data_IF_084137286671
#
_entry.id   IF_084137286671
#
_cell.length_a   1.000
_cell.length_b   1.000
_cell.length_c   1.000
_cell.angle_alpha   90.00
_cell.angle_beta   90.00
_cell.angle_gamma   90.00
#
_symmetry.space_group_name_H-M   'P 1'
#
loop_
_entity.id
_entity.type
_entity.pdbx_description
1 polymer ?
#
# COMPACT_ATOMS: atom_id res chain seq x y z
N UNK A 1 26.74 0.42 12.03
CA UNK A 1 25.59 1.22 13.37
C UNK A 1 24.51 1.85 13.04
N UNK A 2 23.17 1.51 13.30
CA UNK A 2 22.06 2.19 13.16
C UNK A 2 21.67 3.25 14.50
N UNK A 3 21.53 4.62 14.36
CA UNK A 3 21.48 5.28 15.41
C UNK A 3 19.65 6.03 15.64
N UNK A 4 18.78 6.32 16.16
CA UNK A 4 17.66 6.72 16.11
C UNK A 4 17.84 7.51 17.55
N UNK A 5 17.25 8.97 16.47
CA UNK A 5 17.20 10.20 17.83
C UNK A 5 15.20 9.81 18.04
N UNK A 6 15.38 10.06 19.64
CA UNK A 6 14.06 9.65 20.05
C UNK A 6 13.58 10.93 20.64
N UNK A 7 13.06 12.04 20.29
CA UNK A 7 12.69 12.65 21.22
C UNK A 7 10.62 12.89 21.44
N UNK A 8 11.03 12.60 22.86
CA UNK A 8 9.84 12.38 23.32
C UNK A 8 9.29 13.95 23.32
N UNK A 9 8.18 14.31 22.82
CA UNK A 9 6.91 15.44 22.51
C UNK A 9 6.09 14.53 24.02
N UNK A 10 5.74 15.13 24.94
CA UNK A 10 5.36 15.10 26.28
C UNK A 10 3.57 15.40 25.79
N UNK A 11 3.39 15.97 24.37
CA UNK A 11 2.28 16.44 24.58
C UNK A 11 1.77 15.67 22.69
N UNK A 12 0.71 15.65 22.32
CA UNK A 12 0.55 14.47 21.51
C UNK A 12 0.08 15.85 20.44
N UNK A 13 0.85 16.69 20.37
CA UNK A 13 0.94 18.28 19.12
C UNK A 13 2.56 18.39 19.13
N UNK A 14 3.00 17.98 18.30
CA UNK A 14 4.68 18.37 17.46
C UNK A 14 4.74 20.10 18.26
N UNK A 15 3.50 20.98 17.76
CA UNK A 15 3.64 21.82 17.84
C UNK A 15 3.22 22.56 19.63
N UNK A 16 3.02 21.41 20.34
CA UNK A 16 3.49 22.07 21.97
C UNK A 16 4.73 21.56 22.52
N UNK A 17 5.67 21.22 21.27
CA UNK A 17 7.32 21.01 22.28
C UNK A 17 7.55 22.46 22.41
N UNK A 18 8.01 22.60 23.45
CA UNK A 18 8.76 23.66 24.20
C UNK A 18 10.02 23.99 23.05
N UNK A 19 9.82 24.85 21.87
CA UNK A 19 11.17 25.02 20.87
C UNK A 19 12.56 24.76 22.03
N UNK A 20 12.68 25.58 23.22
CA UNK A 20 13.56 25.77 24.21
C UNK A 20 14.23 23.80 24.17
N UNK A 21 13.08 23.15 24.62
CA UNK A 21 13.51 21.46 25.05
C UNK A 21 14.13 20.74 23.69
N UNK A 22 13.49 21.40 22.38
CA UNK A 22 13.87 20.63 21.09
C UNK A 22 15.42 21.62 21.14
N UNK A 23 15.69 22.25 21.14
CA UNK A 23 17.19 22.81 20.62
C UNK A 23 17.64 22.69 21.70
N UNK A 24 17.41 22.48 23.12
CA UNK A 24 18.56 21.60 24.29
C UNK A 24 19.00 20.16 23.83
N UNK A 25 18.25 19.30 23.45
CA UNK A 25 18.44 18.15 22.97
C UNK A 25 18.70 17.90 21.90
N UNK A 26 18.60 18.39 20.64
CA UNK A 26 19.54 18.74 19.08
C UNK A 26 21.08 19.41 19.76
N UNK A 27 21.31 20.27 20.82
CA UNK A 27 22.21 20.56 21.22
C UNK A 27 23.47 19.82 22.13
N UNK A 28 22.80 18.99 22.93
CA UNK A 28 23.40 17.71 23.69
C UNK A 28 23.79 16.60 22.61
N UNK A 29 23.02 16.61 21.84
CA UNK A 29 23.82 15.53 21.02
C UNK A 29 24.79 15.80 19.54
N UNK A 30 24.30 16.84 19.06
CA UNK A 30 25.63 17.62 18.21
C UNK A 30 26.51 17.66 19.32
N UNK A 31 26.72 17.44 20.89
CA UNK A 31 27.60 17.84 21.68
C UNK A 31 28.29 16.16 21.70
N UNK A 32 27.76 15.04 21.89
CA UNK A 32 27.29 13.93 22.09
C UNK A 32 28.51 13.47 20.39
N UNK A 33 27.97 13.41 19.76
CA UNK A 33 28.52 13.26 18.38
C UNK A 33 30.01 14.18 18.45
N UNK A 34 29.93 15.10 18.44
CA UNK A 34 31.44 15.88 18.56
C UNK A 34 32.48 15.05 19.92
N UNK A 35 31.96 14.68 21.51
CA UNK A 35 32.63 13.95 22.09
C UNK A 35 32.88 12.28 21.82
N UNK A 36 32.35 11.89 20.51
CA UNK A 36 32.00 10.58 20.32
C UNK A 36 33.22 10.77 18.88
N UNK A 37 33.70 11.67 18.58
CA UNK A 37 33.95 11.76 17.23
C UNK A 37 34.51 10.23 16.72
N UNK A 38 35.69 9.19 17.51
CA UNK A 38 36.14 8.17 16.81
C UNK A 38 35.43 7.22 16.58
N UNK A 39 33.62 7.03 16.84
CA UNK A 39 32.48 6.42 16.80
C UNK A 39 31.66 7.10 15.38
N UNK A 40 31.86 8.29 14.64
CA UNK A 40 30.98 8.63 13.96
C UNK A 40 31.24 7.97 13.01
N UNK A 41 32.34 7.76 12.43
CA UNK A 41 32.59 6.91 11.18
C UNK A 41 31.94 5.62 10.80
N UNK A 42 31.37 4.85 12.18
CA UNK A 42 30.62 3.71 12.16
C UNK A 42 29.45 3.79 11.90
N UNK A 43 28.51 5.14 11.86
CA UNK A 43 27.36 5.75 11.75
C UNK A 43 26.95 4.86 10.38
N UNK A 44 26.04 4.05 9.61
CA UNK A 44 25.41 3.84 8.74
C UNK A 44 24.03 4.64 8.03
N UNK A 45 23.09 4.47 8.93
CA UNK A 45 22.01 4.77 9.11
C UNK A 45 21.52 6.06 10.35
N UNK A 46 20.93 6.99 10.30
CA UNK A 46 20.55 7.90 11.48
C UNK A 46 18.95 8.31 11.21
N UNK A 47 18.35 8.05 12.12
CA UNK A 47 16.86 7.99 12.04
C UNK A 47 16.34 9.78 12.92
N UNK A 48 15.39 10.34 12.40
CA UNK A 48 15.04 11.54 13.80
C UNK A 48 13.68 11.51 13.84
N UNK A 49 13.01 10.32 14.92
CA UNK A 49 12.11 9.94 14.96
C UNK A 49 11.06 10.93 16.19
N UNK A 50 10.18 11.47 15.89
CA UNK A 50 9.27 12.43 17.13
C UNK A 50 8.28 11.39 17.85
N UNK A 51 7.78 11.14 18.95
CA UNK A 51 6.98 10.46 19.59
C UNK A 51 6.23 11.42 20.33
N UNK A 52 4.93 11.13 20.17
CA UNK A 52 4.27 11.45 21.07
C UNK A 52 4.58 10.78 22.76
N UNK A 53 3.94 11.68 23.99
CA UNK A 53 4.22 10.81 25.31
C UNK A 53 3.27 9.13 25.49
N UNK A 54 2.78 8.89 24.47
CA UNK A 54 1.98 7.67 24.59
C UNK A 54 2.76 6.41 23.76
N UNK A 55 3.96 6.89 23.19
CA UNK A 55 5.33 6.23 22.16
C UNK A 55 4.46 6.12 20.91
N UNK A 56 3.79 6.79 20.21
CA UNK A 56 2.99 6.92 19.53
C UNK A 56 4.00 8.05 18.32
N UNK A 57 3.87 7.65 16.97
CA UNK A 57 4.06 8.92 16.08
C UNK A 57 3.44 10.24 16.22
N UNK A 58 3.46 11.24 16.32
CA UNK A 58 2.65 12.05 16.54
C UNK A 58 1.61 12.08 15.34
N UNK A 59 0.48 12.69 15.61
CA UNK A 59 -0.70 13.42 14.47
C UNK A 59 0.03 14.29 13.96
N UNK A 60 0.56 14.89 12.72
CA UNK A 60 0.76 15.94 12.37
C UNK A 60 -0.40 16.63 11.73
N UNK A 61 -0.57 17.76 12.81
CA UNK A 61 -1.41 19.05 11.63
C UNK A 61 -0.54 20.44 11.33
N UNK A 62 -1.08 20.13 9.88
CA UNK A 62 -0.59 21.12 8.41
C UNK A 62 -0.45 22.75 8.91
N UNK A 63 -0.66 23.21 10.38
CA UNK A 63 -0.85 24.23 10.70
C UNK A 63 -0.02 24.57 12.03
N UNK A 64 0.85 23.93 12.34
CA UNK A 64 1.98 24.17 13.26
C UNK A 64 2.91 24.78 12.68
N UNK A 65 3.37 25.79 12.81
CA UNK A 65 4.48 26.81 12.77
C UNK A 65 5.96 26.12 13.38
N UNK A 66 6.49 24.96 13.08
CA UNK A 66 7.35 24.34 13.37
C UNK A 66 8.91 25.09 13.36
N UNK A 67 9.60 25.26 14.55
CA UNK A 67 10.82 26.16 14.38
C UNK A 67 11.86 24.95 13.08
N UNK A 68 12.27 25.62 12.13
CA UNK A 68 12.92 24.71 11.45
C UNK A 68 14.68 25.07 11.23
N UNK A 69 14.87 25.29 11.72
CA UNK A 69 16.85 26.13 12.23
C UNK A 69 17.40 24.98 12.97
N UNK A 70 17.54 24.29 13.88
CA UNK A 70 17.97 23.57 14.66
C UNK A 70 17.69 21.90 13.98
N UNK A 71 17.13 21.83 13.50
CA UNK A 71 17.33 20.72 12.84
C UNK A 71 17.95 20.49 12.05
N UNK A 72 18.22 21.47 11.19
CA UNK A 72 18.93 21.53 9.66
C UNK A 72 20.47 21.61 10.35
N UNK A 73 20.18 22.80 11.20
CA UNK A 73 21.86 22.88 12.03
C UNK A 73 22.15 21.39 12.52
N UNK A 74 21.44 20.40 13.33
CA UNK A 74 21.55 18.62 13.47
C UNK A 74 21.68 17.92 12.33
N UNK A 75 21.49 17.88 11.01
CA UNK A 75 21.27 17.41 9.72
C UNK A 75 22.66 17.75 9.38
N UNK A 76 22.80 18.80 9.23
CA UNK A 76 24.47 19.28 8.82
C UNK A 76 25.63 18.65 9.55
N UNK A 77 25.58 18.88 10.82
CA UNK A 77 26.43 18.45 11.58
C UNK A 77 26.88 16.64 11.32
N UNK A 78 25.62 15.91 11.12
CA UNK A 78 24.85 14.55 10.90
C UNK A 78 26.05 14.05 10.06
N UNK A 79 25.71 15.18 8.85
CA UNK A 79 26.56 15.18 7.03
C UNK A 79 28.19 15.70 7.46
N UNK A 80 28.68 16.46 7.90
CA UNK A 80 29.75 16.84 8.72
C UNK A 80 30.56 15.78 9.18
N UNK A 81 30.17 15.07 10.11
CA UNK A 81 30.65 14.06 10.74
C UNK A 81 30.84 12.20 10.61
N UNK A 82 29.56 11.86 9.91
CA UNK A 82 29.45 11.14 9.58
C UNK A 82 29.76 10.20 7.79
N UNK A 83 31.06 10.48 7.95
CA UNK A 83 31.74 10.03 6.67
C UNK A 83 31.10 9.14 5.68
N UNK A 84 30.75 7.84 6.55
CA UNK A 84 30.44 6.50 6.42
C UNK A 84 28.45 6.47 6.09
N UNK A 85 28.07 7.32 6.20
CA UNK A 85 26.62 7.16 6.25
C UNK A 85 26.34 6.99 5.62
N UNK A 86 25.35 6.23 4.64
CA UNK A 86 24.50 5.77 3.98
C UNK A 86 22.63 5.98 3.54
N UNK A 87 22.18 6.28 4.86
CA UNK A 87 21.14 7.08 5.06
C UNK A 87 21.08 7.79 6.26
N UNK A 88 20.44 8.77 5.93
CA UNK A 88 19.72 9.83 6.76
C UNK A 88 18.12 9.77 6.19
N UNK A 89 17.42 9.57 7.48
CA UNK A 89 15.72 9.61 8.02
C UNK A 89 15.22 10.91 8.17
N UNK A 90 14.45 11.77 7.41
CA UNK A 90 13.88 12.75 8.56
C UNK A 90 12.38 12.35 8.90
N UNK A 91 12.41 13.58 9.62
CA UNK A 91 10.88 13.61 10.16
C UNK A 91 9.80 13.80 9.62
N UNK A 92 8.34 13.68 9.64
CA UNK A 92 7.46 14.03 8.72
C UNK A 92 7.12 15.59 8.53
N UNK A 93 7.10 15.92 9.67
CA UNK A 93 7.02 17.27 9.18
C UNK A 93 8.20 18.28 8.76
N UNK A 94 9.01 17.88 8.27
CA UNK A 94 10.10 18.30 7.54
C UNK A 94 9.42 17.51 6.05
N UNK A 95 8.48 18.54 5.28
CA UNK A 95 8.38 18.28 4.30
C UNK A 95 9.60 18.74 2.77
N UNK A 96 9.73 17.38 1.81
CA UNK A 96 10.30 18.03 0.37
C UNK A 96 9.58 19.30 -0.14
N UNK A 97 10.01 20.01 -0.54
CA UNK A 97 9.61 21.16 -1.48
C UNK A 97 9.05 22.11 -0.67
N UNK A 98 9.38 22.81 0.87
CA UNK A 98 9.87 23.79 1.80
C UNK A 98 10.80 24.18 1.41
N UNK A 99 11.07 25.39 0.44
CA UNK A 99 12.83 25.40 0.12
C UNK A 99 13.15 26.23 1.05
N UNK A 100 12.09 26.72 2.35
CA UNK A 100 12.65 27.73 2.88
C UNK A 100 13.41 27.14 4.16
N UNK A 101 15.41 26.76 3.82
CA UNK A 101 15.79 25.78 4.97
C UNK A 101 16.72 24.74 4.04
N UNK A 102 15.78 24.49 2.88
CA UNK A 102 16.33 22.81 2.18
C UNK A 102 17.20 23.02 1.36
N UNK A 103 17.87 24.16 0.99
CA UNK A 103 19.15 24.54 0.22
C UNK A 103 20.51 24.35 0.97
N UNK A 104 20.91 24.72 2.22
CA UNK A 104 21.93 24.11 2.78
C UNK A 104 22.40 22.80 3.41
N UNK A 105 20.94 21.96 3.04
CA UNK A 105 21.30 20.98 3.70
C UNK A 105 21.27 19.85 2.38
N UNK A 106 20.70 19.52 1.24
CA UNK A 106 21.06 19.49 -0.06
C UNK A 106 22.26 19.78 -0.59
N UNK A 107 22.86 21.14 -0.39
CA UNK A 107 23.93 21.54 -0.75
C UNK A 107 25.11 20.91 0.17
N UNK A 108 24.70 20.30 1.59
CA UNK A 108 25.82 20.00 2.35
C UNK A 108 25.32 18.33 1.98
N UNK A 109 24.67 17.38 1.97
CA UNK A 109 24.61 16.06 1.09
C UNK A 109 25.48 16.17 -0.51
N UNK A 110 25.43 17.35 -0.91
CA UNK A 110 26.08 16.87 -2.65
C UNK A 110 27.94 16.87 -2.23
N UNK A 111 28.20 17.59 -1.34
CA UNK A 111 29.29 17.93 -0.72
C UNK A 111 29.98 16.37 0.21
N UNK A 112 29.05 15.49 0.50
CA UNK A 112 29.19 14.26 1.05
C UNK A 112 29.91 13.55 0.55
N UNK A 113 31.22 12.80 1.37
CA UNK A 113 32.08 11.92 0.39
C UNK A 113 31.38 10.55 0.15
N UNK A 114 30.18 10.55 0.76
CA UNK A 114 29.40 8.98 0.67
C UNK A 114 28.53 9.13 -0.86
N UNK A 115 29.11 8.72 -1.82
CA UNK A 115 28.00 8.53 -3.50
C UNK A 115 26.73 7.67 -2.79
N UNK A 116 27.03 6.85 -1.47
CA UNK A 116 25.39 6.09 -1.57
C UNK A 116 24.68 6.52 -0.20
N UNK A 117 25.14 7.71 0.09
CA UNK A 117 24.57 8.44 0.88
C UNK A 117 23.41 9.06 0.83
N UNK A 118 21.73 8.73 0.77
CA UNK A 118 20.79 9.14 0.63
C UNK A 118 19.66 9.90 1.58
N UNK A 119 19.59 10.88 1.56
CA UNK A 119 18.51 11.88 2.63
C UNK A 119 16.81 11.54 1.60
N UNK A 120 16.08 10.83 3.34
CA UNK A 120 14.80 10.42 2.95
C UNK A 120 14.34 11.15 3.50
N UNK A 121 13.05 12.22 3.03
CA UNK A 121 11.93 12.72 3.55
C UNK A 121 10.98 11.80 3.35
N UNK A 122 9.59 12.11 4.21
CA UNK A 122 8.50 11.09 4.49
C UNK A 122 8.20 11.39 3.44
N UNK A 123 8.03 13.00 3.12
CA UNK A 123 6.52 13.74 2.36
C UNK A 123 6.84 14.86 1.60
N UNK A 124 6.20 14.36 0.35
CA UNK A 124 6.88 15.32 -0.74
C UNK A 124 5.33 16.13 -0.77
N UNK A 125 5.77 17.59 -0.90
CA UNK A 125 4.38 18.52 -1.12
C UNK A 125 4.81 19.75 -2.37
N UNK A 126 4.37 19.91 -3.34
CA UNK A 126 4.37 20.85 -4.60
C UNK A 126 3.91 22.55 -3.69
N UNK A 127 4.66 23.60 -4.26
CA UNK A 127 4.43 25.07 -3.87
C UNK A 127 3.23 25.65 -4.32
N UNK A 128 2.69 24.76 -5.75
CA UNK A 128 1.60 25.31 -6.60
C UNK A 128 0.32 25.12 -5.98
N UNK A 129 0.49 24.57 -4.65
CA UNK A 129 -0.69 24.67 -3.48
C UNK A 129 -0.85 25.82 -2.98
N UNK A 130 0.08 26.92 -3.00
CA UNK A 130 0.25 28.03 -1.66
C UNK A 130 0.34 29.15 -2.66
N UNK A 131 -0.13 29.70 -2.56
CA UNK A 131 -0.13 31.35 -3.34
C UNK A 131 0.54 31.36 -4.33
N UNK A 132 0.51 32.60 -5.72
CA UNK A 132 1.00 32.75 -6.30
C UNK A 132 1.82 34.54 -5.81
N UNK A 133 2.97 34.06 -5.70
CA UNK A 133 3.88 35.19 -6.14
C UNK A 133 5.01 34.10 -6.41
N UNK A 134 5.53 34.81 -7.86
CA UNK A 134 6.88 34.33 -8.71
C UNK A 134 8.42 34.81 -8.21
N UNK A 135 9.58 33.86 -8.11
CA UNK A 135 10.23 33.57 -8.74
C UNK A 135 11.17 32.46 -8.34
N UNK A 136 12.38 32.04 -9.56
CA UNK A 136 12.74 30.85 -9.56
C UNK A 136 13.94 30.24 -9.21
N UNK A 137 14.17 28.65 -9.45
CA UNK A 137 15.31 28.27 -9.29
C UNK A 137 15.42 27.49 -8.00
N UNK A 138 14.61 27.20 -7.09
CA UNK A 138 14.81 26.43 -5.79
C UNK A 138 15.63 25.46 -5.35
N UNK A 139 16.02 24.41 -6.67
CA UNK A 139 16.59 23.13 -6.51
C UNK A 139 17.35 23.30 -8.40
N UNK A 140 17.36 24.55 -9.17
CA UNK A 140 16.79 24.53 -10.87
C UNK A 140 18.98 23.68 -11.06
N UNK A 141 19.88 24.04 -10.10
CA UNK A 141 20.65 23.61 -10.89
C UNK A 141 21.55 22.55 -9.70
N UNK A 142 21.05 21.87 -8.70
CA UNK A 142 21.26 20.86 -7.52
C UNK A 142 21.21 19.16 -8.25
N UNK A 143 22.07 18.53 -7.88
CA UNK A 143 21.54 17.36 -8.25
C UNK A 143 20.81 16.71 -7.19
N UNK A 144 19.23 15.59 -7.55
CA UNK A 144 18.65 15.44 -6.20
C UNK A 144 18.44 13.58 -6.05
N UNK A 145 19.63 13.03 -7.04
CA UNK A 145 20.05 12.07 -7.22
C UNK A 145 19.95 10.94 -5.80
N UNK A 146 20.57 11.90 -4.82
CA UNK A 146 20.94 11.22 -3.82
C UNK A 146 19.42 11.87 -2.55
N UNK A 147 17.74 12.71 -3.12
CA UNK A 147 16.97 12.63 -2.35
C UNK A 147 15.97 11.52 -2.24
N UNK A 148 15.84 11.08 -1.60
CA UNK A 148 14.34 9.98 -1.46
C UNK A 148 13.38 10.59 -0.79
N UNK A 149 12.10 11.12 -1.77
CA UNK A 149 10.91 11.03 -1.04
C UNK A 149 9.95 9.40 -0.80
N UNK A 150 9.91 9.51 0.17
CA UNK A 150 8.92 7.92 0.62
C UNK A 150 7.58 7.79 0.10
N UNK A 151 6.86 9.27 0.46
CA UNK A 151 5.39 8.92 -0.41
C UNK A 151 5.31 10.06 -1.38
N UNK A 152 4.07 10.50 -2.04
CA UNK A 152 3.69 11.49 -2.78
C UNK A 152 2.27 11.30 -3.28
N UNK A 153 1.62 12.26 -2.88
CA UNK A 153 -0.37 12.07 -2.96
C UNK A 153 -0.41 13.05 -4.08
N UNK A 154 -0.19 14.24 -4.40
CA UNK A 154 -0.91 14.94 -5.26
C UNK A 154 -0.88 14.39 -6.76
N UNK A 155 -2.20 14.83 -6.93
CA UNK A 155 -3.00 14.50 -8.29
C UNK A 155 -1.48 14.48 -9.85
N UNK A 156 -1.25 15.48 -10.00
CA UNK A 156 0.07 15.29 -11.55
C UNK A 156 1.24 16.14 -11.61
N UNK A 157 2.40 15.82 -11.27
CA UNK A 157 3.30 16.48 -11.08
C UNK A 157 3.22 17.99 -12.15
N UNK A 158 3.16 18.58 -11.18
CA UNK A 158 3.86 20.36 -11.44
C UNK A 158 5.46 20.66 -12.49
N UNK A 159 5.25 21.19 -12.86
CA UNK A 159 6.42 22.00 -13.27
C UNK A 159 7.82 21.81 -12.31
N UNK A 160 7.49 22.48 -10.99
CA UNK A 160 8.81 21.63 -9.99
C UNK A 160 8.97 20.37 -10.16
N UNK A 161 8.15 19.65 -9.66
CA UNK A 161 8.03 18.27 -9.46
C UNK A 161 8.75 17.68 -10.77
N UNK A 162 8.22 18.03 -11.90
CA UNK A 162 8.89 17.52 -13.35
C UNK A 162 10.53 17.91 -13.05
N UNK A 163 11.05 19.26 -12.91
CA UNK A 163 12.14 19.64 -12.57
C UNK A 163 12.99 18.65 -11.37
N UNK A 164 12.48 18.30 -10.26
CA UNK A 164 13.52 17.48 -9.23
C UNK A 164 13.28 16.05 -10.39
N UNK A 165 12.02 15.29 -10.82
CA UNK A 165 12.44 14.72 -11.58
C UNK A 165 13.34 14.18 -12.43
N UNK A 166 13.98 15.26 -13.09
CA UNK A 166 14.75 15.38 -13.99
C UNK A 166 16.43 15.28 -13.08
N UNK A 167 16.02 16.06 -12.65
CA UNK A 167 17.52 16.12 -11.44
C UNK A 167 17.62 14.97 -10.49
N UNK A 168 16.75 13.95 -10.27
CA UNK A 168 17.23 12.76 -10.03
C UNK A 168 16.39 12.16 -8.92
N UNK A 169 15.62 13.09 -8.53
CA UNK A 169 14.55 12.94 -7.24
C UNK A 169 14.07 11.82 -7.37
N UNK A 170 13.97 10.67 -6.15
CA UNK A 170 13.73 9.29 -6.22
C UNK A 170 12.61 9.07 -5.63
N UNK A 171 11.18 8.48 -6.08
CA UNK A 171 10.02 8.24 -5.17
C UNK A 171 10.01 7.05 -4.79
N UNK A 172 9.54 6.88 -3.93
CA UNK A 172 9.48 5.29 -3.22
C UNK A 172 8.42 5.28 -3.18
N UNK A 173 7.09 5.76 -2.90
CA UNK A 173 5.58 5.34 -3.38
C UNK A 173 4.80 6.39 -3.27
N UNK A 174 3.57 6.37 -4.43
CA UNK A 174 2.85 7.26 -5.02
C UNK A 174 1.73 6.77 -4.10
N UNK A 175 0.48 7.87 -3.46
CA UNK A 175 -0.99 7.44 -3.10
C UNK A 175 -1.79 8.45 -3.77
N UNK A 176 -3.21 7.74 -3.46
CA UNK A 176 -3.85 7.76 -4.94
C UNK A 176 -5.55 8.23 -4.26
N UNK A 177 -5.44 8.85 -2.94
CA UNK A 177 -6.38 8.45 -2.17
C UNK A 177 -7.64 9.74 -2.73
N UNK A 178 -8.79 9.60 -2.80
CA UNK A 178 -9.69 11.05 -3.25
C UNK A 178 -10.10 11.44 -3.82
N UNK A 179 -8.96 11.13 -5.32
CA UNK A 179 -9.64 12.08 -6.29
C UNK A 179 -10.48 11.15 -7.46
N UNK A 180 -11.96 11.60 -7.02
CA UNK A 180 -12.92 10.87 -7.59
C UNK A 180 -13.42 11.35 -9.44
N UNK A 181 -12.65 12.36 -9.68
CA UNK A 181 -13.20 13.06 -10.63
C UNK A 181 -12.26 14.10 -11.42
N UNK A 182 -11.24 13.18 -12.43
CA UNK A 182 -10.01 13.66 -13.43
C UNK A 182 -10.11 12.91 -14.27
N UNK A 183 -10.51 12.68 -15.70
CA UNK A 183 -9.94 11.87 -16.83
C UNK A 183 -8.39 12.08 -17.08
N UNK A 184 -7.63 12.46 -16.67
CA UNK A 184 -6.27 12.75 -17.26
C UNK A 184 -5.45 12.02 -16.17
N UNK A 185 -5.62 10.86 -16.12
CA UNK A 185 -3.94 10.13 -15.15
C UNK A 185 -2.92 10.46 -15.64
N UNK A 186 -2.22 11.51 -16.15
CA UNK A 186 -1.34 12.22 -16.42
C UNK A 186 0.22 12.32 -15.62
N UNK A 187 -0.08 11.80 -14.44
CA UNK A 187 0.87 11.37 -13.38
C UNK A 187 1.37 9.63 -14.09
N UNK A 188 0.76 9.07 -14.81
CA UNK A 188 1.14 7.75 -14.75
C UNK A 188 2.36 8.32 -16.60
N UNK A 189 2.32 9.34 -17.07
CA UNK A 189 3.04 9.86 -18.43
C UNK A 189 4.53 9.76 -17.80
N UNK A 190 4.96 9.91 -16.82
CA UNK A 190 5.96 10.42 -15.80
C UNK A 190 6.81 8.85 -15.29
N UNK A 191 8.25 9.43 -15.39
CA UNK A 191 8.97 8.04 -14.68
C UNK A 191 9.09 8.75 -13.67
N UNK A 192 9.21 7.89 -12.85
CA UNK A 192 9.39 8.12 -10.86
C UNK A 192 10.59 7.15 -10.37
N UNK A 193 11.77 7.52 -10.77
CA UNK A 193 12.98 7.13 -9.92
C UNK A 193 13.14 6.42 -8.77
N UNK A 194 13.07 5.34 -8.41
CA UNK A 194 12.94 4.42 -6.99
C UNK A 194 11.79 3.91 -6.92
N UNK A 195 10.90 4.02 -7.45
CA UNK A 195 9.07 3.51 -7.70
C UNK A 195 9.07 2.43 -6.68
N UNK A 196 8.28 1.99 -6.17
CA UNK A 196 8.73 0.80 -5.69
C UNK A 196 7.19 0.35 -4.93
N UNK A 197 6.06 1.23 -4.87
CA UNK A 197 4.65 0.92 -4.46
C UNK A 197 3.87 1.68 -5.07
N UNK A 198 2.41 1.39 -5.59
CA UNK A 198 1.27 2.34 -5.46
C UNK A 198 0.39 2.06 -5.09
N UNK A 199 -0.12 3.11 -3.89
CA UNK A 199 -1.57 3.25 -3.29
C UNK A 199 -2.50 3.44 -3.68
N UNK A 200 -3.72 3.12 -3.93
CA UNK A 200 -4.73 3.49 -3.98
C UNK A 200 -5.29 3.44 -5.42
N UNK A 201 -4.86 3.13 -6.14
CA UNK A 201 -5.09 3.06 -7.49
C UNK A 201 -6.33 2.57 -8.15
N UNK A 202 -7.02 3.41 -8.70
CA UNK A 202 -8.06 3.45 -9.76
C UNK A 202 -8.39 2.87 -10.41
N UNK A 203 -7.12 2.88 -11.52
CA UNK A 203 -6.82 2.22 -12.67
C UNK A 203 -8.01 2.51 -14.02
N UNK A 204 -8.55 2.83 -14.06
CA UNK A 204 -10.06 2.60 -14.65
C UNK A 204 -9.98 4.14 -15.98
N UNK A 205 -8.85 4.69 -16.36
CA UNK A 205 -9.01 5.75 -17.02
C UNK A 205 -7.75 5.72 -18.40
N UNK A 206 -6.84 4.26 -18.46
CA UNK A 206 -5.65 4.23 -19.50
C UNK A 206 -6.10 3.10 -20.09
N UNK A 207 -5.41 2.64 -21.44
CA UNK A 207 -5.26 1.39 -21.82
C UNK A 207 -4.24 0.56 -21.17
N UNK A 208 -4.72 -0.44 -21.80
CA UNK A 208 -3.87 -1.71 -21.04
C UNK A 208 -2.30 -1.83 -21.68
N UNK A 209 -2.38 -1.27 -22.76
CA UNK A 209 -0.57 -1.04 -23.42
C UNK A 209 -0.37 0.53 -22.27
N UNK A 210 -0.83 2.03 -22.14
CA UNK A 210 -0.37 2.25 -21.63
C UNK A 210 -0.11 2.43 -19.96
N UNK A 211 -0.70 0.90 -19.66
CA UNK A 211 0.11 0.70 -18.34
C UNK A 211 0.91 -0.33 -18.40
N UNK A 212 1.08 -1.28 -19.65
CA UNK A 212 2.02 -2.02 -19.49
C UNK A 212 3.64 -0.81 -19.68
N UNK A 213 3.02 0.06 -20.57
CA UNK A 213 4.27 0.71 -20.44
C UNK A 213 4.86 1.22 -19.74
N UNK A 214 3.60 2.28 -19.02
CA UNK A 214 4.06 2.73 -17.61
C UNK A 214 4.88 1.39 -16.30
N UNK A 215 4.21 0.33 -16.21
CA UNK A 215 5.59 -0.85 -15.46
C UNK A 215 6.65 -1.31 -16.02
N UNK A 216 6.99 -0.88 -17.12
CA UNK A 216 8.24 -1.57 -18.05
C UNK A 216 9.18 0.11 -17.81
N UNK A 217 8.70 1.56 -17.37
CA UNK A 217 9.63 2.70 -17.26
C UNK A 217 9.69 2.26 -15.48
N UNK A 218 9.03 1.11 -14.87
CA UNK A 218 8.96 1.31 -13.63
C UNK A 218 9.65 -0.43 -12.86
N UNK A 219 10.93 -0.94 -12.98
CA UNK A 219 11.42 -1.86 -12.94
C UNK A 219 11.32 -2.63 -11.54
N UNK A 220 11.77 -1.58 -10.31
CA UNK A 220 11.33 -1.58 -8.85
C UNK A 220 10.17 -1.91 -8.54
N UNK A 221 8.81 -1.62 -9.17
CA UNK A 221 7.58 -1.65 -8.85
C UNK A 221 7.45 -2.80 -8.45
N UNK A 222 7.02 -3.06 -7.04
CA UNK A 222 7.08 -4.59 -6.88
C UNK A 222 5.38 -4.79 -5.95
N UNK A 223 4.47 -3.57 -5.97
CA UNK A 223 3.17 -3.81 -5.16
C UNK A 223 2.11 -2.80 -5.83
N UNK A 224 1.60 -3.14 -5.96
CA UNK A 224 0.51 -1.76 -6.45
C UNK A 224 -1.47 -2.38 -5.51
N UNK A 225 -1.39 -1.29 -4.45
CA UNK A 225 -2.75 -1.49 -3.97
C UNK A 225 -3.95 -0.43 -4.78
N UNK A 226 -4.80 -1.25 -5.10
CA UNK A 226 -6.38 -0.67 -5.85
C UNK A 226 -7.13 0.10 -4.84
N UNK A 227 -7.77 1.23 -5.32
CA UNK A 227 -9.37 1.45 -4.38
C UNK A 227 -10.34 0.41 -4.47
N UNK A 228 -11.08 0.27 -3.82
CA UNK A 228 -12.46 -0.14 -4.18
C UNK A 228 -13.32 -0.08 -5.25
N UNK A 229 -14.01 -1.20 -5.71
CA UNK A 229 -14.57 -1.22 -6.92
C UNK A 229 -13.75 -0.79 -8.30
N UNK A 230 -12.30 -1.13 -8.18
CA UNK A 230 -11.70 -0.88 -9.43
C UNK A 230 -11.84 -2.11 -10.88
N UNK A 231 -11.96 -1.67 -11.96
CA UNK A 231 -12.65 -2.22 -12.77
C UNK A 231 -10.81 -3.23 -13.37
N UNK A 232 -10.79 -4.70 -13.03
CA UNK A 232 -9.71 -5.52 -13.55
C UNK A 232 -9.35 -5.70 -15.30
N UNK A 233 -10.15 -5.73 -15.94
CA UNK A 233 -10.77 -6.31 -17.04
C UNK A 233 -9.78 -5.79 -17.73
N UNK A 234 -9.22 -4.53 -17.96
CA UNK A 234 -8.34 -3.94 -18.94
C UNK A 234 -6.74 -3.77 -18.44
N UNK A 235 -6.18 -4.86 -17.26
CA UNK A 235 -5.46 -4.49 -16.57
C UNK A 235 -4.44 -5.97 -17.21
N UNK A 236 -3.54 -5.63 -16.93
CA UNK A 236 -2.24 -6.65 -17.50
C UNK A 236 -2.10 -8.25 -16.61
N UNK A 237 -2.48 -7.80 -15.25
CA UNK A 237 -2.43 -9.01 -14.09
C UNK A 237 -4.53 -9.64 -14.40
N UNK A 238 -5.24 -8.40 -14.67
CA UNK A 238 -6.49 -9.25 -15.29
C UNK A 238 -6.41 -9.74 -16.45
N UNK A 239 -6.14 -9.61 -17.13
CA UNK A 239 -6.28 -10.12 -18.96
C UNK A 239 -5.34 -11.94 -18.60
N UNK A 240 -4.38 -11.27 -17.57
CA UNK A 240 -3.41 -13.28 -17.03
C UNK A 240 -4.43 -13.68 -16.28
N UNK A 241 -5.17 -13.26 -15.52
CA UNK A 241 -5.82 -13.86 -14.77
C UNK A 241 -7.13 -14.47 -15.20
N UNK A 242 -7.86 -13.93 -16.45
CA UNK A 242 -8.80 -14.02 -17.16
C UNK A 242 -8.44 -15.20 -17.91
N UNK A 243 -7.29 -15.18 -18.81
CA UNK A 243 -6.71 -16.72 -19.82
C UNK A 243 -6.41 -17.80 -18.68
N UNK A 244 -6.05 -17.54 -17.61
CA UNK A 244 -5.76 -18.55 -16.71
C UNK A 244 -7.26 -19.31 -16.16
N UNK A 245 -8.33 -18.65 -16.27
CA UNK A 245 -9.62 -18.78 -15.88
C UNK A 245 -10.30 -19.56 -17.04
N UNK A 246 -10.08 -19.41 -18.27
CA UNK A 246 -10.85 -19.93 -19.34
C UNK A 246 -10.92 -21.49 -19.40
N UNK A 247 -12.34 -22.08 -19.61
CA UNK A 247 -13.25 -21.56 -20.19
C UNK A 247 -14.32 -20.53 -18.86
N UNK A 248 -13.96 -20.55 -17.63
CA UNK A 248 -15.01 -19.77 -16.78
C UNK A 248 -14.91 -18.32 -17.37
N UNK A 249 -16.37 -17.68 -17.10
CA UNK A 249 -15.92 -16.28 -17.10
C UNK A 249 -15.82 -15.91 -15.66
N UNK A 250 -15.07 -15.18 -15.11
CA UNK A 250 -15.17 -14.91 -13.58
C UNK A 250 -14.89 -13.12 -13.93
N UNK A 251 -15.57 -12.38 -12.90
CA UNK A 251 -15.15 -10.65 -12.60
C UNK A 251 -14.47 -10.86 -11.27
N UNK A 252 -13.43 -9.96 -10.91
CA UNK A 252 -13.08 -9.69 -9.96
C UNK A 252 -12.71 -8.39 -9.23
N UNK A 253 -13.92 -8.47 -8.47
CA UNK A 253 -14.71 -7.26 -7.43
C UNK A 253 -14.57 -7.25 -6.48
N UNK A 254 -14.37 -6.41 -5.94
CA UNK A 254 -15.06 -6.35 -4.41
C UNK A 254 -15.82 -4.61 -4.32
N UNK A 255 -17.07 -4.25 -4.07
CA UNK A 255 -17.19 -2.79 -3.70
C UNK A 255 -16.89 -2.35 -2.64
N UNK A 256 -15.94 -2.82 -1.33
CA UNK A 256 -15.74 -2.32 -0.13
C UNK A 256 -14.49 -2.56 0.16
N UNK A 257 -13.66 -3.42 -0.57
CA UNK A 257 -12.43 -3.23 -0.21
C UNK A 257 -10.98 -3.40 -1.36
N UNK A 258 -10.20 -2.58 -0.84
CA UNK A 258 -8.75 -2.76 -1.46
C UNK A 258 -8.21 -4.26 -1.92
N UNK A 259 -7.75 -3.94 -3.02
CA UNK A 259 -6.97 -5.29 -3.51
C UNK A 259 -6.01 -4.90 -3.98
N UNK A 260 -4.97 -6.06 -3.87
CA UNK A 260 -3.44 -5.51 -4.26
C UNK A 260 -3.28 -7.19 -5.30
N UNK A 261 -2.38 -6.65 -5.78
CA UNK A 261 -1.34 -7.02 -6.54
C UNK A 261 0.67 -7.08 -5.96
N UNK A 262 1.20 -8.17 -6.82
CA UNK A 262 2.58 -8.05 -6.19
C UNK A 262 3.43 -8.52 -7.27
N UNK A 263 4.54 -7.93 -7.59
CA UNK A 263 5.52 -8.84 -8.92
C UNK A 263 5.94 -9.63 -8.13
N UNK A 264 6.20 -10.89 -8.50
CA UNK A 264 6.83 -12.23 -8.63
C UNK A 264 7.71 -12.77 -9.68
N UNK A 265 8.91 -12.83 -9.79
CA UNK A 265 9.87 -12.27 -10.99
C UNK A 265 9.30 -11.28 -12.19
N UNK A 266 8.83 -11.82 -12.94
CA UNK A 266 8.07 -11.12 -13.73
C UNK A 266 6.74 -10.62 -14.09
N UNK A 267 5.76 -11.74 -13.55
CA UNK A 267 4.37 -11.80 -13.51
C UNK A 267 3.70 -10.86 -12.31
N UNK A 268 2.54 -10.43 -12.18
CA UNK A 268 1.70 -10.00 -11.38
C UNK A 268 0.70 -10.55 -10.85
N UNK A 269 0.91 -11.06 -9.14
CA UNK A 269 0.06 -11.76 -9.04
C UNK A 269 -1.00 -11.23 -7.81
N UNK A 270 -2.14 -11.95 -7.78
CA UNK A 270 -2.95 -11.39 -6.36
C UNK A 270 -2.52 -11.41 -5.63
N UNK A 271 -2.28 -10.63 -4.23
CA UNK A 271 -2.17 -10.95 -2.94
C UNK A 271 -3.72 -10.70 -2.04
N UNK A 272 -4.58 -10.13 -2.63
CA UNK A 272 -5.93 -9.91 -2.22
C UNK A 272 -7.12 -9.98 -3.42
N UNK A 273 -7.69 -10.74 -3.45
CA UNK A 273 -8.88 -11.01 -4.32
C UNK A 273 -9.92 -11.80 -4.35
N UNK A 274 -11.05 -10.80 -4.85
CA UNK A 274 -12.50 -11.77 -4.81
C UNK A 274 -12.80 -11.97 -6.31
N UNK A 275 -13.26 -12.89 -6.20
CA UNK A 275 -13.78 -13.45 -7.98
C UNK A 275 -15.49 -14.25 -7.76
N UNK A 276 -16.05 -13.37 -8.80
CA UNK A 276 -17.03 -13.64 -9.27
C UNK A 276 -17.56 -14.55 -9.78
N UNK A 277 -17.54 -15.63 -10.22
CA UNK A 277 -18.17 -16.24 -11.43
C UNK A 277 -19.40 -15.75 -12.17
N UNK A 278 -19.57 -16.01 -13.33
CA UNK A 278 -20.39 -15.36 -14.01
C UNK A 278 -20.90 -16.21 -14.54
N UNK A 279 -22.75 -15.95 -15.44
CA UNK A 279 -23.69 -16.85 -15.38
C UNK A 279 -23.32 -17.93 -16.68
N UNK A 280 -22.01 -17.58 -17.24
CA UNK A 280 -22.03 -18.71 -18.59
C UNK A 280 -21.60 -19.94 -18.08
N UNK A 281 -21.26 -20.15 -16.76
CA UNK A 281 -21.16 -20.97 -15.91
C UNK A 281 -21.77 -22.11 -16.11
N UNK A 282 -21.94 -23.56 -16.67
CA UNK A 282 -23.27 -24.35 -16.85
C UNK A 282 -23.95 -24.99 -15.55
N UNK A 283 -25.09 -25.50 -15.30
CA UNK A 283 -25.80 -25.29 -14.55
C UNK A 283 -25.14 -26.71 -14.21
N UNK A 284 -24.36 -26.95 -12.88
CA UNK A 284 -23.04 -27.69 -12.57
C UNK A 284 -23.49 -28.11 -11.37
N UNK A 285 -23.22 -29.63 -10.75
CA UNK A 285 -23.39 -30.18 -9.92
C UNK A 285 -22.06 -29.88 -9.03
N UNK A 286 -21.25 -30.23 -8.20
CA UNK A 286 -20.31 -30.28 -7.00
C UNK A 286 -18.82 -30.05 -7.97
N UNK A 287 -18.74 -31.04 -8.82
CA UNK A 287 -17.59 -31.28 -9.57
C UNK A 287 -16.95 -30.22 -10.34
N UNK A 288 -18.38 -29.22 -10.65
CA UNK A 288 -17.77 -28.26 -11.42
C UNK A 288 -17.85 -27.30 -10.64
N UNK A 289 -17.80 -27.17 -9.27
CA UNK A 289 -17.54 -25.95 -8.50
C UNK A 289 -16.12 -26.17 -8.07
N UNK A 290 -15.94 -27.89 -7.86
CA UNK A 290 -14.85 -28.21 -7.51
C UNK A 290 -13.31 -27.62 -8.97
N UNK A 291 -13.99 -28.12 -9.91
CA UNK A 291 -13.11 -27.75 -10.92
C UNK A 291 -12.58 -26.06 -11.03
N UNK A 292 -13.79 -25.56 -10.65
CA UNK A 292 -13.08 -24.01 -10.65
C UNK A 292 -12.24 -23.38 -9.26
N UNK A 293 -12.88 -24.15 -8.06
CA UNK A 293 -12.19 -23.79 -7.42
C UNK A 293 -10.08 -24.16 -6.85
N UNK A 294 -10.36 -25.70 -7.71
CA UNK A 294 -9.27 -26.05 -7.71
C UNK A 294 -8.23 -25.30 -8.51
N UNK A 295 -8.92 -24.58 -9.52
CA UNK A 295 -8.50 -23.47 -10.92
C UNK A 295 -7.80 -22.74 -10.10
N UNK A 296 -8.92 -21.86 -9.68
CA UNK A 296 -8.04 -20.79 -8.65
C UNK A 296 -7.42 -20.92 -7.40
N UNK A 297 -7.43 -21.94 -7.16
CA UNK A 297 -6.16 -22.55 -6.17
C UNK A 297 -4.69 -22.63 -6.33
N UNK A 298 -4.64 -23.28 -7.34
CA UNK A 298 -3.44 -23.54 -8.41
C UNK A 298 -3.19 -22.34 -8.54
N UNK A 299 -3.54 -21.57 -8.71
CA UNK A 299 -3.62 -19.76 -9.72
C UNK A 299 -2.81 -19.09 -7.62
N UNK A 300 -3.25 -19.10 -7.09
CA UNK A 300 -3.14 -18.17 -5.96
C UNK A 300 -2.00 -19.23 -5.41
N UNK A 301 -1.43 -20.84 -5.44
CA UNK A 301 -0.78 -20.99 -4.73
C UNK A 301 0.88 -20.64 -5.21
N UNK A 302 0.51 -20.17 -6.59
CA UNK A 302 1.79 -18.97 -6.83
C UNK A 302 2.46 -17.83 -6.00
N UNK A 303 1.26 -17.76 -5.50
CA UNK A 303 2.04 -15.96 -4.58
C UNK A 303 2.33 -16.16 -3.49
N UNK A 304 3.48 -15.40 -2.54
CA UNK A 304 4.80 -15.68 -1.74
C UNK A 304 3.75 -14.93 -0.42
N UNK A 305 2.78 -14.31 -0.66
CA UNK A 305 2.47 -13.74 0.64
C UNK A 305 0.85 -14.57 0.91
N UNK A 306 0.56 -14.12 2.25
CA UNK A 306 -0.65 -14.89 2.75
C UNK A 306 -1.89 -14.25 1.52
N UNK A 307 -2.36 -15.18 1.34
CA UNK A 307 -3.90 -14.69 0.34
C UNK A 307 -4.97 -14.78 0.88
N UNK A 308 -6.02 -13.82 0.61
CA UNK A 308 -7.11 -13.05 1.01
C UNK A 308 -7.98 -13.80 -0.34
N UNK A 309 -8.83 -14.75 -0.20
CA UNK A 309 -9.89 -14.88 -1.67
C UNK A 309 -11.56 -15.02 -1.64
N UNK A 310 -11.92 -14.23 -1.72
CA UNK A 310 -13.34 -14.52 -1.96
C UNK A 310 -14.09 -15.06 -3.49
N UNK A 311 -15.25 -16.29 -3.08
CA UNK A 311 -15.59 -17.25 -3.92
C UNK A 311 -17.22 -16.78 -3.88
N UNK A 312 -17.24 -16.25 -5.10
CA UNK A 312 -19.07 -15.92 -5.60
C UNK A 312 -19.58 -16.71 -6.54
N UNK A 313 -20.99 -16.92 -6.64
CA UNK A 313 -21.45 -17.05 -8.15
C UNK A 313 -22.94 -16.41 -8.64
N UNK A 314 -23.07 -16.16 -9.37
CA UNK A 314 -24.30 -15.37 -10.55
C UNK A 314 -25.01 -16.24 -10.81
N UNK A 315 -24.60 -17.18 -10.94
CA UNK A 315 -25.77 -18.86 -11.38
C UNK A 315 -25.49 -19.25 -10.04
N UNK A 316 -26.82 -20.17 -10.18
CA UNK A 316 -27.07 -21.46 -9.18
C UNK A 316 -26.57 -22.48 -9.80
N UNK A 317 -25.04 -23.11 -8.85
CA UNK A 317 -24.32 -23.98 -9.27
C UNK A 317 -24.53 -24.26 -7.50
N UNK A 318 -23.49 -26.21 -8.06
CA UNK A 318 -23.58 -26.78 -6.63
C UNK A 318 -24.79 -27.26 -6.20
N UNK A 319 -25.76 -27.50 -7.60
CA UNK A 319 -26.85 -28.30 -6.95
C UNK A 319 -26.68 -29.64 -6.20
N UNK A 320 -27.80 -29.60 -5.30
CA UNK A 320 -26.88 -31.05 -4.52
C UNK A 320 -25.89 -31.45 -3.44
N UNK A 321 -24.93 -29.85 -3.19
CA UNK A 321 -24.05 -29.39 -2.97
C UNK A 321 -24.47 -29.57 -0.91
N UNK A 322 -23.68 -29.88 -0.67
CA UNK A 322 -23.61 -29.90 1.03
C UNK A 322 -22.47 -28.74 1.55
N UNK A 323 -22.73 -28.42 2.45
CA UNK A 323 -22.01 -27.80 3.37
C UNK A 323 -20.47 -28.84 3.73
N UNK A 324 -20.70 -29.83 3.54
CA UNK A 324 -19.07 -30.97 3.74
C UNK A 324 -18.73 -30.63 2.58
N UNK A 325 -19.51 -31.20 1.52
CA UNK A 325 -18.91 -31.01 0.43
C UNK A 325 -18.19 -29.89 -0.24
N UNK A 326 -18.57 -28.60 0.31
CA UNK A 326 -17.58 -27.32 0.05
C UNK A 326 -16.63 -27.01 0.94
N UNK A 327 -16.79 -27.67 2.42
CA UNK A 327 -15.37 -27.87 3.08
C UNK A 327 -14.15 -28.72 2.55
N UNK A 328 -14.71 -29.86 2.00
CA UNK A 328 -13.39 -31.07 1.40
C UNK A 328 -13.29 -30.28 -0.16
N UNK A 329 -13.88 -29.43 -0.94
CA UNK A 329 -13.40 -28.58 -1.90
C UNK A 329 -12.37 -27.76 -1.61
N UNK A 330 -12.67 -26.34 -0.23
CA UNK A 330 -12.04 -25.75 0.10
C UNK A 330 -10.85 -26.36 0.84
N UNK A 331 -10.74 -26.96 1.08
CA UNK A 331 -9.64 -27.77 1.75
C UNK A 331 -8.70 -28.68 1.21
N UNK A 332 -9.01 -28.87 -0.04
CA UNK A 332 -8.43 -29.72 -0.90
C UNK A 332 -7.71 -29.12 -1.64
N UNK A 333 -8.11 -27.72 -1.90
CA UNK A 333 -7.74 -26.63 -2.91
C UNK A 333 -7.31 -24.91 -2.78
N UNK A 334 -7.20 -25.04 -1.33
CA UNK A 334 -7.51 -22.97 -0.75
C UNK A 334 -6.81 -23.68 0.56
N UNK A 335 -6.09 -24.90 0.92
CA UNK A 335 -5.79 -25.22 2.29
C UNK A 335 -4.54 -23.90 2.54
N UNK A 336 -4.04 -23.13 1.93
CA UNK A 336 -2.61 -22.34 1.73
C UNK A 336 -3.53 -20.48 2.22
N UNK A 337 -5.10 -20.35 1.84
CA UNK A 337 -5.68 -19.03 1.65
C UNK A 337 -5.80 -18.63 3.57
N UNK A 338 -5.63 -17.82 3.79
CA UNK A 338 -5.67 -17.23 4.78
C UNK A 338 -7.50 -16.97 5.28
N UNK A 339 -7.88 -15.77 4.75
CA UNK A 339 -8.81 -15.18 4.89
C UNK A 339 -9.97 -15.66 3.52
N UNK A 340 -10.90 -16.92 4.11
CA UNK A 340 -12.05 -17.19 2.93
C UNK A 340 -13.02 -16.04 3.11
N UNK A 341 -13.40 -15.73 2.17
CA UNK A 341 -15.19 -14.84 1.72
C UNK A 341 -15.86 -15.62 1.04
N UNK A 342 -16.86 -16.38 1.42
CA UNK A 342 -18.24 -16.95 0.58
C UNK A 342 -19.36 -16.15 0.57
N UNK A 343 -19.95 -15.49 -0.17
CA UNK A 343 -20.98 -14.99 -0.75
C UNK A 343 -22.25 -15.86 -0.71
N UNK A 344 -23.70 -15.21 -1.34
CA UNK A 344 -24.86 -15.54 -1.88
C UNK A 344 -24.53 -17.62 -1.48
N UNK A 345 -23.62 -18.07 -1.95
CA UNK A 345 -23.39 -19.07 -2.72
C UNK A 345 -23.14 -19.71 -1.29
N UNK A 346 -22.63 -19.91 -0.34
CA UNK A 346 -22.76 -20.42 1.11
C UNK A 346 -23.93 -20.26 1.38
N UNK A 347 -24.53 -19.03 1.58
CA UNK A 347 -25.99 -18.80 2.19
C UNK A 347 -27.28 -19.48 1.56
N UNK A 348 -26.96 -19.73 0.17
CA UNK A 348 -27.92 -20.84 -0.72
C UNK A 348 -28.04 -22.64 -0.03
N UNK A 349 -26.83 -22.52 -0.21
CA UNK A 349 -26.18 -24.23 0.70
C UNK A 349 -26.77 -23.93 2.02
N UNK A 350 -26.14 -23.57 3.24
CA UNK A 350 -26.97 -23.56 4.18
C UNK A 350 -28.17 -23.67 5.01
N UNK A 351 -29.24 -22.26 3.74
CA UNK A 351 -30.07 -22.47 3.65
C UNK A 351 -31.14 -23.80 3.01
N UNK A 352 -30.34 -24.74 2.12
CA UNK A 352 -31.22 -25.75 1.74
C UNK A 352 -31.02 -26.59 2.67
N UNK A 353 -30.24 -26.69 3.17
CA UNK A 353 -29.86 -27.72 4.58
C UNK A 353 -30.71 -27.37 5.15
N UNK A 354 -30.72 -26.22 6.03
CA UNK A 354 -31.62 -25.99 6.80
C UNK A 354 -32.89 -25.42 6.83
N UNK A 355 -33.44 -25.48 5.76
CA UNK A 355 -34.97 -25.73 5.11
C UNK A 355 -35.47 -27.03 5.36
N UNK A 356 -34.48 -28.09 5.16
CA UNK A 356 -34.55 -29.46 5.61
C UNK A 356 -35.22 -29.82 6.97
N UNK A 357 -35.00 -28.76 7.97
CA UNK A 357 -35.35 -28.98 9.49
C UNK A 357 -36.15 -27.87 10.40
N UNK A 358 -36.12 -26.82 9.27
CA UNK A 358 -37.68 -25.48 9.97
C UNK A 358 -38.68 -25.60 8.94
N UNK A 359 -40.12 -25.05 9.58
CA UNK A 359 -41.01 -24.91 8.96
C UNK A 359 -41.06 -23.46 8.58
N UNK A 360 -41.64 -23.02 7.46
CA UNK A 360 -41.62 -21.87 6.34
C UNK A 360 -42.17 -20.49 7.57
N UNK A 361 -41.17 -19.60 8.14
CA UNK A 361 -41.81 -18.78 8.44
C UNK A 361 -40.57 -17.47 8.99
N UNK A 362 -39.75 -17.66 8.94
CA UNK A 362 -38.78 -16.31 9.62
C UNK A 362 -37.69 -15.83 8.40
N UNK A 363 -37.89 -14.57 8.52
CA UNK A 363 -36.89 -13.86 7.77
C UNK A 363 -35.77 -13.66 7.76
N UNK A 364 -34.93 -14.07 6.75
CA UNK A 364 -33.31 -14.04 7.09
C UNK A 364 -32.70 -12.88 7.69
N UNK A 365 -32.11 -12.50 8.62
CA UNK A 365 -30.55 -11.41 8.64
C UNK A 365 -29.63 -12.26 8.04
N UNK A 366 -28.94 -11.37 7.73
CA UNK A 366 -27.46 -12.25 7.16
C UNK A 366 -26.23 -12.48 7.75
N UNK A 367 -26.41 -11.67 9.20
CA UNK A 367 -25.21 -12.37 10.21
C UNK A 367 -26.29 -13.36 11.09
N UNK A 368 -27.31 -13.84 10.77
CA UNK A 368 -27.85 -14.87 11.42
C UNK A 368 -28.57 -16.24 10.97
N UNK A 369 -27.72 -16.51 9.73
CA UNK A 369 -27.99 -17.36 8.68
C UNK A 369 -27.82 -18.63 9.62
N UNK A 370 -28.89 -19.85 9.43
CA UNK A 370 -28.55 -20.96 10.45
C UNK A 370 -27.89 -21.80 9.78
N UNK A 371 -26.97 -22.54 10.61
CA UNK A 371 -26.28 -23.82 10.07
C UNK A 371 -24.64 -22.38 10.15
N UNK A 372 -24.63 -21.59 9.74
CA UNK A 372 -23.27 -20.25 9.90
C UNK A 372 -21.95 -21.01 10.59
N UNK A 373 -22.52 -21.05 12.03
CA UNK A 373 -21.84 -20.86 13.32
C UNK A 373 -21.66 -22.39 13.39
N UNK A 374 -22.08 -23.50 13.09
CA UNK A 374 -21.31 -24.93 12.91
C UNK A 374 -20.70 -24.60 11.70
N UNK A 375 -21.33 -24.44 10.57
CA UNK A 375 -19.95 -24.11 9.22
C UNK A 375 -19.17 -24.32 9.94
N UNK A 376 -18.92 -22.39 10.23
CA UNK A 376 -17.45 -21.96 10.59
C UNK A 376 -16.34 -22.77 11.62
N UNK A 377 -17.26 -23.78 12.85
CA UNK A 377 -16.37 -24.52 13.41
C UNK A 377 -15.65 -25.42 12.71
N UNK A 378 -16.62 -26.51 11.79
CA UNK A 378 -15.94 -27.22 10.95
C UNK A 378 -14.99 -26.77 9.79
N UNK A 379 -15.20 -25.82 9.68
CA UNK A 379 -14.31 -25.21 8.44
C UNK A 379 -13.16 -25.37 9.27
N UNK A 380 -12.78 -24.48 10.59
CA UNK A 380 -11.80 -24.23 11.42
C UNK A 380 -11.13 -25.14 11.84
N UNK A 381 -11.85 -26.85 12.11
CA UNK A 381 -11.05 -27.98 12.27
C UNK A 381 -10.41 -28.42 11.10
N UNK A 382 -10.84 -28.30 9.76
CA UNK A 382 -10.20 -28.36 8.27
C UNK A 382 -9.23 -27.72 7.86
N UNK A 383 -9.36 -26.36 8.18
CA UNK A 383 -8.22 -25.25 7.99
C UNK A 383 -7.95 -24.63 9.02
N UNK A 384 -7.29 -24.79 10.16
CA UNK A 384 -7.33 -24.13 11.16
C UNK A 384 -6.37 -22.86 10.99
N UNK A 385 -5.61 -22.34 9.86
CA UNK A 385 -5.44 -21.23 9.35
C UNK A 385 -6.45 -20.33 8.60
N UNK A 386 -7.50 -20.52 8.65
CA UNK A 386 -8.49 -20.30 7.44
C UNK A 386 -9.49 -19.27 8.86
N UNK A 387 -9.93 -17.88 8.40
CA UNK A 387 -10.81 -17.58 9.28
C UNK A 387 -11.57 -16.73 7.75
N UNK A 388 -13.00 -17.04 8.22
CA UNK A 388 -14.49 -16.71 7.59
C UNK A 388 -15.03 -16.04 7.26
N UNK A 389 -15.08 -14.86 6.23
CA UNK A 389 -16.36 -13.98 6.71
C UNK A 389 -17.51 -14.47 5.76
N UNK A 390 -18.52 -13.35 5.72
CA UNK A 390 -19.76 -13.63 4.78
C UNK A 390 -19.49 -12.08 4.07
N UNK A 391 -19.26 -11.74 2.77
CA UNK A 391 -19.43 -10.72 2.18
C UNK A 391 -21.03 -10.47 2.01
N UNK A 392 -21.00 -9.24 2.85
CA UNK A 392 -21.92 -7.87 3.37
C UNK A 392 -22.52 -7.45 0.83
N UNK A 393 -23.09 -7.28 0.26
CA UNK A 393 -23.36 -6.75 -0.58
C UNK A 393 -22.12 -7.09 -1.91
N UNK A 394 -22.12 -8.56 -2.40
CA UNK A 394 -22.15 -8.74 -4.04
C UNK A 394 -23.22 -9.21 -4.44
N UNK A 395 -24.22 -7.58 -4.63
CA UNK A 395 -25.01 -7.50 -5.29
C UNK A 395 -24.60 -6.73 -6.93
N UNK A 396 -24.42 -7.71 -7.64
CA UNK A 396 -24.19 -6.95 -8.97
C UNK A 396 -25.08 -5.30 -8.97
#
# INVERSE_FOLDING_TARGET
MCFELQLDAACYNIGAMNDMDLKREIQYLMKALKCNAHLTPLIRKFSIVYYSGDGKRPHYSPFSDYCKDPEISLIIDVFSRCTNLECLELPRHIVFGDIDNQHPVIEALNRHPSDKLRLKFQYLKERSSVSGHVHPAGFQSMPLSRVVCHYWEEQCPGEEMKTWLAQGLNIEQILRHGYDAQPNDSWMDYTYPGLTSIKSWKGNHRSLQSIVEFLQRHPLLKRIRFEPAHEHDNTPWGVAFAKRMYPYSCKIFDPDQFMAVVKVGDEWLYEEIVVIFQDDVPHGGVEVVETMVQKLGTMLSQSPCKVFVGIDFLSPVGDYMSSEDLIGILTRNLSHVFDLRLGRFLCDILTRECAQILEPGSAINEESIAGFKPFRERLAQAMPLADIFITRGLRV
#
